data_IF_233532624993
#
_entry.id   IF_233532624993
#
_cell.length_a   1.000
_cell.length_b   1.000
_cell.length_c   1.000
_cell.angle_alpha   90.00
_cell.angle_beta   90.00
_cell.angle_gamma   90.00
#
_symmetry.space_group_name_H-M   'P 1'
#
loop_
_entity.id
_entity.type
_entity.pdbx_description
1 polymer ?
#
# COMPACT_ATOMS: atom_id res chain seq x y z
N UNK A 1 5.89 19.68 6.17
CA UNK A 1 5.93 20.45 4.95
C UNK A 1 4.74 20.51 4.36
N UNK A 2 3.63 21.34 4.39
CA UNK A 2 2.09 21.36 3.70
C UNK A 2 1.76 21.39 2.51
N UNK A 3 2.02 21.34 1.27
CA UNK A 3 0.67 21.76 0.46
C UNK A 3 -0.30 22.59 0.55
N UNK A 4 -0.27 23.91 -0.02
CA UNK A 4 -1.32 24.83 -0.27
C UNK A 4 -2.52 24.28 -1.25
N UNK A 5 -3.34 24.47 -0.32
CA UNK A 5 -5.06 23.79 -1.53
C UNK A 5 -5.36 24.81 -1.32
N UNK A 6 -5.40 25.72 -2.38
CA UNK A 6 -6.52 27.11 -2.24
C UNK A 6 -7.88 26.26 -2.29
N UNK A 7 -8.61 26.72 -1.62
CA UNK A 7 -9.99 26.68 -1.34
C UNK A 7 -10.99 27.03 -2.86
N UNK A 8 -11.70 25.90 -3.37
CA UNK A 8 -12.39 26.44 -4.58
C UNK A 8 -13.72 26.33 -3.98
N UNK A 9 -14.01 27.77 -3.75
CA UNK A 9 -15.64 28.46 -3.63
C UNK A 9 -16.14 28.17 -5.18
N UNK A 10 -17.27 28.11 -5.07
CA UNK A 10 -17.67 28.12 -6.10
C UNK A 10 -18.28 29.19 -6.90
N UNK A 11 -18.35 29.33 -8.25
CA UNK A 11 -18.54 30.70 -8.69
C UNK A 11 -19.06 30.51 -10.10
N UNK A 12 -20.33 30.60 -10.17
CA UNK A 12 -20.93 30.91 -11.51
C UNK A 12 -20.27 32.05 -12.34
N UNK A 13 -19.95 31.41 -13.70
CA UNK A 13 -19.82 32.41 -14.96
C UNK A 13 -20.25 31.63 -15.99
N UNK A 14 -21.27 32.97 -16.79
CA UNK A 14 -21.44 31.76 -18.30
C UNK A 14 -19.88 32.12 -19.27
N UNK A 15 -19.73 31.11 -19.86
CA UNK A 15 -19.07 31.27 -21.20
C UNK A 15 -19.32 31.51 -22.32
N UNK A 16 -19.01 32.43 -22.75
CA UNK A 16 -19.22 33.25 -24.14
C UNK A 16 -17.96 32.43 -24.99
N UNK A 17 -18.82 31.47 -26.18
CA UNK A 17 -17.81 31.08 -27.16
C UNK A 17 -17.26 31.88 -28.15
N UNK A 18 -16.00 32.11 -28.14
CA UNK A 18 -15.31 32.38 -29.06
C UNK A 18 -14.15 31.53 -30.21
N UNK A 19 -15.09 31.85 -31.58
CA UNK A 19 -14.52 30.85 -32.35
C UNK A 19 -12.88 30.17 -32.42
N UNK A 20 -12.77 29.33 -33.48
CA UNK A 20 -11.52 28.93 -33.50
C UNK A 20 -10.89 29.68 -34.43
N UNK A 21 -11.33 30.31 -35.77
CA UNK A 21 -10.95 31.18 -36.87
C UNK A 21 -10.15 32.62 -35.99
N UNK A 22 -10.71 33.10 -34.92
CA UNK A 22 -10.04 33.87 -34.14
C UNK A 22 -8.88 34.02 -33.24
N UNK A 23 -8.51 33.28 -32.89
CA UNK A 23 -8.20 32.39 -31.92
C UNK A 23 -6.19 32.20 -33.04
N UNK A 24 -6.73 32.09 -34.23
CA UNK A 24 -5.88 31.54 -35.14
C UNK A 24 -5.06 32.85 -35.71
N UNK A 25 -5.75 33.62 -35.68
CA UNK A 25 -5.56 35.01 -36.45
C UNK A 25 -4.79 35.96 -34.89
N UNK A 26 -4.94 36.20 -33.87
CA UNK A 26 -4.41 36.50 -32.92
C UNK A 26 -2.98 36.06 -32.77
N UNK A 27 -3.06 34.72 -32.71
CA UNK A 27 -1.98 33.85 -32.67
C UNK A 27 -0.50 34.35 -34.03
N UNK A 28 -1.01 34.48 -35.33
CA UNK A 28 -0.16 34.86 -35.87
C UNK A 28 0.48 36.05 -36.22
N UNK A 29 -0.58 37.28 -35.65
CA UNK A 29 -0.04 38.61 -35.10
C UNK A 29 0.78 38.67 -34.10
N UNK A 30 1.07 37.70 -33.19
CA UNK A 30 1.80 37.97 -32.18
C UNK A 30 3.27 37.77 -32.49
N UNK A 31 3.49 36.66 -33.45
CA UNK A 31 5.02 35.81 -33.95
C UNK A 31 5.39 36.89 -34.90
N UNK A 32 5.45 37.55 -35.44
CA UNK A 32 5.77 38.88 -36.85
C UNK A 32 7.02 39.62 -35.37
N UNK A 33 8.35 39.17 -35.68
CA UNK A 33 9.68 40.01 -35.36
C UNK A 33 10.72 39.09 -34.27
N UNK A 34 10.15 38.17 -33.77
CA UNK A 34 10.89 37.71 -32.60
C UNK A 34 12.01 37.09 -33.05
N UNK A 35 12.55 36.49 -34.45
CA UNK A 35 13.27 35.65 -34.89
C UNK A 35 14.21 36.50 -36.18
N UNK A 36 14.26 37.64 -36.40
CA UNK A 36 15.88 38.46 -36.93
C UNK A 36 16.89 38.04 -36.17
N UNK A 37 17.67 37.66 -36.78
CA UNK A 37 19.16 37.73 -36.61
C UNK A 37 19.83 37.64 -35.38
N UNK A 38 20.37 35.78 -35.13
CA UNK A 38 20.64 35.20 -34.38
C UNK A 38 21.46 33.48 -35.28
N UNK A 39 22.80 33.76 -35.31
CA UNK A 39 23.97 32.84 -36.28
C UNK A 39 24.18 31.88 -34.97
N UNK A 40 24.31 31.11 -35.20
CA UNK A 40 25.23 30.08 -33.99
C UNK A 40 26.01 29.48 -34.44
N UNK A 41 27.16 29.29 -33.78
CA UNK A 41 28.89 29.21 -34.23
C UNK A 41 29.07 27.57 -33.70
N UNK A 42 29.36 26.67 -34.31
CA UNK A 42 29.58 25.60 -34.16
C UNK A 42 30.72 24.93 -33.81
N UNK A 43 31.56 24.57 -32.36
CA UNK A 43 32.79 24.31 -31.88
C UNK A 43 32.75 22.65 -31.84
N UNK A 44 33.64 21.85 -31.95
CA UNK A 44 33.51 20.79 -31.73
C UNK A 44 35.45 20.49 -30.85
N UNK A 45 35.10 19.66 -29.63
CA UNK A 45 36.23 19.49 -29.05
C UNK A 45 36.62 17.91 -29.18
N UNK A 46 37.57 17.17 -29.04
CA UNK A 46 37.53 15.63 -29.75
C UNK A 46 37.81 14.64 -28.54
N UNK A 47 37.42 13.23 -29.23
CA UNK A 47 37.61 12.36 -27.95
C UNK A 47 39.41 11.48 -27.60
N UNK A 48 39.43 11.54 -27.11
CA UNK A 48 40.46 10.48 -26.59
C UNK A 48 40.53 9.28 -25.47
N UNK A 49 40.78 8.35 -26.21
CA UNK A 49 40.93 7.55 -25.36
C UNK A 49 41.20 6.83 -24.26
N UNK A 50 41.38 6.12 -23.22
CA UNK A 50 42.19 5.47 -21.59
C UNK A 50 41.62 4.13 -21.58
N UNK A 51 42.82 3.06 -21.18
CA UNK A 51 43.46 2.11 -21.37
C UNK A 51 42.32 1.32 -20.01
N UNK A 52 42.09 0.34 -20.24
CA UNK A 52 42.26 -0.43 -18.71
C UNK A 52 43.43 -0.88 -18.24
N UNK A 53 42.83 -1.05 -16.68
CA UNK A 53 43.98 -1.47 -16.04
C UNK A 53 43.32 -2.56 -15.03
N UNK A 54 43.89 -3.81 -14.56
CA UNK A 54 43.29 -4.77 -14.15
C UNK A 54 43.64 -4.36 -12.67
N UNK A 55 42.45 -5.00 -11.65
CA UNK A 55 42.60 -4.82 -9.92
C UNK A 55 42.01 -6.13 -9.85
N UNK A 56 42.96 -6.84 -8.75
CA UNK A 56 42.82 -8.03 -7.80
C UNK A 56 41.55 -8.21 -7.27
N UNK A 57 41.19 -10.04 -7.17
CA UNK A 57 40.19 -10.21 -6.80
C UNK A 57 40.43 -10.38 -4.70
N UNK A 58 39.80 -10.02 -4.25
CA UNK A 58 39.68 -10.04 -2.54
C UNK A 58 38.54 -11.07 -2.76
N UNK A 59 38.58 -12.28 -1.90
CA UNK A 59 36.94 -12.90 -1.43
C UNK A 59 37.13 -12.41 0.27
N UNK A 60 35.87 -12.44 1.21
CA UNK A 60 35.91 -12.54 2.19
C UNK A 60 34.51 -13.40 2.44
N UNK A 61 34.70 -14.83 3.20
CA UNK A 61 33.26 -15.51 3.83
C UNK A 61 32.59 -14.68 4.93
N UNK A 62 31.39 -15.65 4.44
CA UNK A 62 29.91 -15.67 5.40
C UNK A 62 29.24 -14.84 6.22
N UNK A 63 28.52 -14.08 5.49
CA UNK A 63 27.16 -13.49 6.80
C UNK A 63 25.62 -12.70 5.70
N UNK A 64 24.69 -12.61 6.19
CA UNK A 64 23.92 -13.02 4.83
C UNK A 64 22.64 -11.98 4.03
N UNK A 65 22.70 -12.32 2.86
CA UNK A 65 22.13 -11.58 2.26
C UNK A 65 22.42 -10.42 1.42
N UNK A 66 23.02 -11.15 0.41
CA UNK A 66 23.03 -10.74 -0.86
C UNK A 66 22.72 -9.33 -1.62
N UNK A 67 23.09 -8.14 -1.01
CA UNK A 67 23.76 -7.40 -1.52
C UNK A 67 24.40 -6.44 -3.14
N UNK A 68 25.00 -8.17 -2.55
CA UNK A 68 26.35 -8.60 -4.05
C UNK A 68 26.14 -8.38 -5.75
N UNK A 69 24.83 -8.88 -5.64
CA UNK A 69 24.96 -9.01 -7.50
C UNK A 69 23.74 -7.60 -8.29
N UNK A 70 23.99 -6.57 -7.43
CA UNK A 70 23.12 -5.24 -8.01
C UNK A 70 24.25 -4.16 -8.09
N UNK A 71 25.89 -4.61 -8.32
CA UNK A 71 26.92 -3.60 -8.36
C UNK A 71 26.76 -3.27 -9.74
N UNK A 72 26.21 -2.74 -10.37
CA UNK A 72 26.76 -2.23 -11.99
C UNK A 72 25.61 -1.03 -12.23
N UNK A 73 26.34 -0.17 -12.77
CA UNK A 73 25.71 0.95 -13.84
C UNK A 73 24.76 1.23 -14.17
N UNK A 74 23.62 0.09 -14.47
CA UNK A 74 22.50 0.10 -15.18
C UNK A 74 21.35 1.05 -14.44
N UNK A 75 21.54 1.85 -13.77
CA UNK A 75 20.72 2.92 -13.32
C UNK A 75 21.30 4.10 -14.09
N UNK A 76 22.32 4.37 -14.02
CA UNK A 76 22.76 5.34 -14.59
C UNK A 76 22.67 5.20 -16.56
N UNK A 77 22.14 4.25 -16.69
CA UNK A 77 21.85 4.12 -18.32
C UNK A 77 20.65 4.44 -18.64
N UNK A 78 19.72 4.18 -17.73
CA UNK A 78 18.30 5.28 -17.82
C UNK A 78 18.41 6.96 -17.61
N UNK A 79 19.51 7.21 -17.06
CA UNK A 79 19.58 8.72 -16.40
C UNK A 79 20.12 9.11 -17.35
N UNK A 80 19.97 9.66 -19.17
CA UNK A 80 20.72 10.71 -19.94
C UNK A 80 21.26 11.96 -19.31
N UNK A 81 22.59 11.99 -18.93
CA UNK A 81 22.93 13.56 -18.93
C UNK A 81 22.70 13.98 -17.01
N UNK A 82 22.36 13.29 -15.95
CA UNK A 82 22.52 13.38 -14.88
C UNK A 82 23.51 12.75 -13.50
N UNK A 83 24.57 13.74 -13.34
CA UNK A 83 25.66 12.90 -12.74
C UNK A 83 25.21 12.78 -11.09
N UNK A 84 24.76 11.30 -10.77
CA UNK A 84 24.17 11.19 -9.14
C UNK A 84 25.47 10.92 -8.88
N UNK A 85 25.53 11.55 -6.91
CA UNK A 85 25.78 11.15 -5.86
C UNK A 85 25.97 9.84 -5.69
N UNK A 86 27.04 8.97 -4.93
CA UNK A 86 26.59 7.54 -4.92
C UNK A 86 25.85 7.87 -3.93
N UNK A 87 25.37 8.63 -2.48
CA UNK A 87 24.14 8.17 -1.88
C UNK A 87 23.13 8.60 -2.30
N UNK A 88 22.60 9.27 -3.93
CA UNK A 88 21.57 9.02 -4.57
C UNK A 88 21.23 7.91 -5.53
N UNK A 89 22.65 6.86 -5.93
CA UNK A 89 22.25 5.73 -6.18
C UNK A 89 22.17 4.70 -5.41
N UNK A 90 22.29 4.50 -4.54
CA UNK A 90 22.26 3.45 -2.97
C UNK A 90 20.62 3.91 -3.06
N UNK A 91 20.23 5.50 -2.48
CA UNK A 91 19.04 5.25 -1.93
C UNK A 91 17.82 5.20 -3.17
N UNK A 92 18.06 5.24 -4.60
CA UNK A 92 17.26 4.71 -5.57
C UNK A 92 17.32 3.26 -5.48
N UNK A 93 18.26 3.07 -5.35
CA UNK A 93 18.52 0.89 -5.22
C UNK A 93 17.62 0.53 -3.98
N UNK A 94 17.60 1.54 -3.06
CA UNK A 94 16.82 0.92 -1.59
C UNK A 94 15.66 1.43 -2.36
N UNK A 95 14.75 2.23 -2.55
CA UNK A 95 13.81 3.03 -3.15
C UNK A 95 13.36 1.67 -3.76
N UNK A 96 13.64 0.66 -4.65
CA UNK A 96 13.21 0.10 -5.42
C UNK A 96 12.98 -1.07 -4.38
N UNK A 97 13.59 -1.68 -3.52
CA UNK A 97 13.77 -3.05 -3.31
C UNK A 97 12.95 -2.78 -2.03
N UNK A 98 12.61 -1.48 -1.00
CA UNK A 98 12.17 -1.61 -0.13
C UNK A 98 10.57 -1.08 -0.41
N UNK A 99 10.34 -0.18 -0.74
CA UNK A 99 8.94 0.12 -1.36
C UNK A 99 8.11 -0.56 -2.21
N UNK A 100 8.63 -1.43 -3.02
CA UNK A 100 7.80 -2.04 -4.29
C UNK A 100 7.63 -3.57 -3.43
N UNK A 101 8.53 -4.35 -2.75
CA UNK A 101 8.13 -5.36 -2.04
C UNK A 101 7.09 -5.12 -0.61
N UNK A 102 7.27 -3.75 -0.20
CA UNK A 102 5.97 -3.44 0.58
C UNK A 102 4.35 -2.93 0.12
N UNK A 103 5.14 -2.77 -0.98
CA UNK A 103 3.37 -2.82 -1.64
C UNK A 103 2.91 -4.13 -2.75
N UNK A 104 4.10 -4.82 -2.76
CA UNK A 104 3.65 -5.64 -3.61
C UNK A 104 4.52 -6.85 -3.15
N UNK A 105 4.42 -7.88 -2.15
CA UNK A 105 5.11 -8.79 -1.59
C UNK A 105 4.92 -9.76 -2.95
N UNK A 106 6.53 -10.02 -3.23
CA UNK A 106 7.00 -11.39 -4.61
C UNK A 106 6.24 -12.42 -4.55
N UNK A 107 5.69 -12.65 -3.21
CA UNK A 107 5.47 -14.24 -2.44
C UNK A 107 3.72 -14.19 -3.01
N UNK A 108 3.13 -13.29 -3.11
CA UNK A 108 1.58 -13.56 -3.24
C UNK A 108 1.20 -12.97 -4.71
N UNK A 109 1.82 -12.29 -5.24
CA UNK A 109 1.88 -11.41 -6.76
C UNK A 109 3.19 -11.34 -7.80
N UNK A 110 2.77 -11.16 -8.97
CA UNK A 110 4.43 -11.35 -9.61
C UNK A 110 4.14 -9.94 -10.10
N UNK A 111 5.59 -9.63 -10.37
CA UNK A 111 5.85 -8.39 -11.43
C UNK A 111 5.26 -8.24 -12.06
N UNK A 112 4.79 -7.24 -12.36
CA UNK A 112 5.06 -6.08 -13.79
C UNK A 112 6.26 -5.80 -13.33
N UNK A 113 6.74 -6.16 -14.75
CA UNK A 113 8.49 -5.38 -15.26
C UNK A 113 8.65 -3.83 -14.59
N UNK A 114 9.53 -3.97 -13.24
CA UNK A 114 9.50 -2.86 -12.34
C UNK A 114 9.97 -1.19 -13.55
N UNK A 115 10.90 -1.72 -14.18
CA UNK A 115 11.53 -0.53 -14.81
C UNK A 115 10.53 -0.12 -16.40
N UNK A 116 9.23 -0.94 -16.55
CA UNK A 116 8.32 -0.17 -17.31
C UNK A 116 7.37 0.56 -16.47
N UNK A 117 7.24 0.38 -15.49
CA UNK A 117 6.50 1.37 -15.01
C UNK A 117 6.72 2.72 -14.89
N UNK A 118 5.61 3.53 -15.05
CA UNK A 118 5.94 5.11 -14.99
C UNK A 118 6.06 5.45 -14.26
N UNK A 119 6.06 4.56 -12.94
CA UNK A 119 6.54 4.93 -11.26
C UNK A 119 8.43 5.20 -11.44
N UNK A 120 8.91 4.07 -12.13
CA UNK A 120 10.37 3.96 -11.70
C UNK A 120 10.70 5.16 -13.45
N UNK A 121 10.06 4.99 -14.38
CA UNK A 121 10.63 6.35 -15.49
C UNK A 121 10.45 7.98 -14.62
N UNK A 122 9.45 8.15 -13.96
CA UNK A 122 9.21 9.49 -13.36
C UNK A 122 10.51 9.54 -12.75
N UNK A 123 11.55 8.84 -12.00
CA UNK A 123 12.68 9.09 -11.18
C UNK A 123 13.27 9.18 -11.73
N UNK A 124 13.52 9.63 -12.97
CA UNK A 124 15.03 9.75 -13.90
C UNK A 124 14.04 11.15 -14.75
N UNK A 125 12.54 11.29 -15.26
CA UNK A 125 12.26 12.52 -16.04
C UNK A 125 11.89 13.33 -15.46
N UNK A 126 11.28 13.04 -14.13
CA UNK A 126 10.87 14.18 -13.04
C UNK A 126 11.32 14.68 -11.73
N UNK A 127 11.41 15.65 -11.58
CA UNK A 127 12.03 16.45 -10.39
C UNK A 127 11.38 16.45 -9.04
N UNK A 128 10.07 16.50 -8.99
CA UNK A 128 9.68 16.03 -7.78
C UNK A 128 9.64 14.70 -7.10
N UNK A 129 9.56 14.11 -8.40
CA UNK A 129 9.45 12.71 -8.22
C UNK A 129 10.51 11.93 -7.73
N UNK A 130 11.95 12.67 -8.12
CA UNK A 130 13.07 12.13 -7.73
C UNK A 130 13.36 12.48 -6.71
N UNK A 131 12.58 13.77 -5.99
CA UNK A 131 12.92 14.32 -4.32
C UNK A 131 11.80 13.62 -3.51
N UNK A 132 10.93 13.48 -4.11
CA UNK A 132 9.57 12.46 -3.25
C UNK A 132 10.32 11.10 -2.80
N UNK A 133 10.45 10.77 -4.02
CA UNK A 133 11.19 9.02 -3.85
C UNK A 133 12.28 8.63 -2.96
N UNK A 134 13.45 10.16 -2.98
CA UNK A 134 14.45 9.89 -2.30
C UNK A 134 13.97 10.47 -0.34
N UNK A 135 13.11 11.18 -0.51
CA UNK A 135 12.26 11.40 1.23
C UNK A 135 11.69 10.16 1.64
N UNK A 136 10.87 9.76 0.70
CA UNK A 136 10.06 8.59 1.15
C UNK A 136 10.77 7.38 1.75
N UNK A 137 12.35 6.84 0.52
CA UNK A 137 12.73 5.84 1.05
C UNK A 137 13.60 6.25 2.29
N UNK A 138 14.06 7.80 2.14
CA UNK A 138 14.75 7.52 3.81
C UNK A 138 13.73 7.59 5.42
N UNK A 139 12.32 7.73 4.86
CA UNK A 139 11.45 7.56 6.00
C UNK A 139 11.13 6.31 6.08
N UNK A 140 11.57 5.26 5.10
CA UNK A 140 11.17 3.93 5.10
C UNK A 140 11.97 3.10 5.80
N UNK A 141 13.49 3.63 5.74
CA UNK A 141 14.35 3.41 6.24
C UNK A 141 14.74 3.32 7.86
N UNK A 142 14.02 4.63 7.76
CA UNK A 142 14.34 4.94 9.30
C UNK A 142 12.94 4.67 10.49
N UNK A 143 12.03 4.07 9.75
CA UNK A 143 11.17 3.45 10.45
C UNK A 143 11.49 1.52 10.53
N UNK A 144 12.31 1.20 9.34
CA UNK A 144 12.59 -0.45 9.41
C UNK A 144 13.92 -0.45 10.70
N UNK A 145 15.13 0.97 10.50
CA UNK A 145 15.88 0.85 11.84
C UNK A 145 15.66 1.42 12.94
N UNK A 146 14.25 1.60 13.25
CA UNK A 146 13.70 1.95 14.46
C UNK A 146 14.61 3.57 15.05
N UNK A 147 14.92 4.29 14.15
CA UNK A 147 15.53 5.66 13.98
C UNK A 147 14.62 6.86 14.03
N UNK A 148 14.72 7.75 15.16
CA UNK A 148 13.21 8.61 14.93
C UNK A 148 14.05 9.85 14.90
N UNK A 149 15.31 10.09 14.24
CA UNK A 149 15.53 10.81 14.03
C UNK A 149 15.91 11.62 12.78
N UNK A 150 15.10 12.95 12.84
CA UNK A 150 14.72 13.52 11.01
C UNK A 150 16.05 13.83 10.22
N UNK A 151 16.17 12.96 9.47
CA UNK A 151 17.08 13.28 8.18
C UNK A 151 17.07 14.83 7.12
N UNK A 152 18.19 15.63 7.52
CA UNK A 152 17.96 17.27 6.95
C UNK A 152 18.06 17.01 5.67
N UNK A 153 18.62 15.81 5.23
CA UNK A 153 18.66 15.73 3.60
C UNK A 153 17.47 15.44 3.08
N UNK A 154 16.49 14.31 3.84
CA UNK A 154 15.12 14.11 3.60
C UNK A 154 14.51 15.23 3.92
N UNK A 155 14.67 15.74 4.27
CA UNK A 155 13.71 17.18 4.71
C UNK A 155 13.98 18.30 3.70
N UNK A 156 15.67 18.30 3.18
CA UNK A 156 15.82 19.08 1.62
C UNK A 156 14.63 18.42 0.81
N UNK A 157 14.19 17.30 0.60
CA UNK A 157 14.04 16.38 -0.74
C UNK A 157 12.63 16.90 -0.55
N UNK A 158 11.63 16.88 0.69
CA UNK A 158 10.80 16.31 1.16
C UNK A 158 9.91 18.69 0.66
N UNK A 159 10.83 19.73 1.21
CA UNK A 159 11.25 20.71 0.79
C UNK A 159 10.79 20.72 -0.67
N UNK A 160 11.61 20.17 -1.29
CA UNK A 160 11.77 20.69 -2.64
C UNK A 160 10.95 19.83 -3.52
N UNK A 161 10.14 18.97 -3.46
CA UNK A 161 8.99 18.35 -3.80
C UNK A 161 7.82 19.05 -3.40
N UNK A 162 8.01 19.17 -2.72
CA UNK A 162 6.07 20.17 -1.99
C UNK A 162 6.53 21.44 -2.81
N UNK A 163 7.16 22.19 -3.04
CA UNK A 163 7.56 23.27 -3.88
C UNK A 163 7.27 23.24 -5.09
N UNK A 164 7.76 21.91 -5.80
CA UNK A 164 7.26 21.88 -7.24
C UNK A 164 6.03 21.84 -7.25
N UNK A 165 5.51 20.80 -6.74
CA UNK A 165 3.85 20.51 -6.37
C UNK A 165 2.83 21.94 -6.36
N UNK A 166 3.54 22.61 -5.57
CA UNK A 166 2.75 23.25 -5.37
C UNK A 166 2.12 24.48 -6.38
N UNK A 167 3.60 24.50 -7.03
CA UNK A 167 3.62 25.21 -8.76
C UNK A 167 2.82 24.81 -9.55
N UNK A 168 2.83 23.17 -9.91
CA UNK A 168 1.44 21.94 -10.63
C UNK A 168 0.37 22.44 -10.20
N UNK A 169 -0.04 22.76 -8.69
CA UNK A 169 -1.87 23.11 -8.91
C UNK A 169 -1.98 24.04 -9.60
N UNK A 170 -1.18 25.25 -9.56
CA UNK A 170 -1.35 26.39 -9.95
C UNK A 170 -1.77 25.91 -11.99
N UNK A 171 -1.54 24.65 -12.61
CA UNK A 171 -1.14 24.66 -13.64
C UNK A 171 -2.09 24.04 -13.70
N UNK A 172 -2.08 23.40 -15.99
CA UNK A 172 -3.20 22.50 -16.38
C UNK A 172 -2.64 20.86 -15.92
N UNK A 173 -1.14 20.77 -15.47
CA UNK A 173 -1.28 19.67 -14.77
C UNK A 173 -1.18 19.39 -13.57
N UNK A 174 -2.15 20.01 -12.75
CA UNK A 174 -2.72 19.85 -11.45
C UNK A 174 -3.64 18.49 -10.96
N UNK A 175 -4.46 18.29 -11.87
CA UNK A 175 -4.94 16.84 -11.95
C UNK A 175 -4.32 15.79 -12.91
N UNK A 176 -2.93 15.56 -12.84
CA UNK A 176 -2.51 14.72 -13.85
C UNK A 176 -1.77 13.36 -13.21
N UNK A 177 -1.69 12.37 -13.72
CA UNK A 177 -1.13 11.15 -12.84
C UNK A 177 -0.27 11.40 -12.37
N UNK A 178 0.84 11.78 -12.38
CA UNK A 178 2.36 12.32 -12.00
C UNK A 178 1.87 13.30 -10.79
N UNK A 179 0.90 14.38 -11.02
CA UNK A 179 0.88 14.80 -9.71
C UNK A 179 0.23 14.38 -8.57
N UNK A 180 -0.68 13.79 -9.07
CA UNK A 180 -1.62 12.88 -7.99
C UNK A 180 -1.02 11.92 -7.47
N UNK A 181 -0.11 11.20 -8.28
CA UNK A 181 0.89 10.58 -7.48
C UNK A 181 1.68 10.71 -6.63
N UNK A 182 2.36 12.05 -6.65
CA UNK A 182 3.08 12.72 -6.03
C UNK A 182 2.68 13.15 -4.41
N UNK A 183 1.17 13.85 -4.60
CA UNK A 183 0.50 14.07 -3.66
C UNK A 183 0.62 12.75 -2.76
N UNK A 184 -0.35 11.38 -3.41
CA UNK A 184 0.28 10.55 -2.13
C UNK A 184 1.74 10.12 -1.99
N UNK A 185 2.76 10.43 -2.22
CA UNK A 185 4.16 9.84 -1.93
C UNK A 185 4.24 11.14 -1.02
N UNK A 186 3.58 12.19 -0.73
CA UNK A 186 4.02 12.97 0.42
C UNK A 186 2.69 12.49 1.48
N UNK A 187 1.65 11.79 1.21
CA UNK A 187 0.32 11.64 2.22
C UNK A 187 1.68 10.57 3.03
N UNK A 188 2.01 9.58 2.19
CA UNK A 188 2.74 8.82 2.39
C UNK A 188 4.02 8.86 3.56
N UNK A 189 4.44 9.65 2.90
CA UNK A 189 5.12 10.28 3.97
C UNK A 189 5.24 10.51 4.90
N UNK A 190 4.17 11.38 5.75
CA UNK A 190 3.80 11.82 6.62
C UNK A 190 3.11 10.81 7.11
N UNK A 191 2.40 10.34 6.71
CA UNK A 191 1.42 8.65 7.39
C UNK A 191 2.51 7.96 8.29
N UNK A 192 3.88 7.68 7.50
CA UNK A 192 4.52 6.76 8.47
C UNK A 192 5.59 7.53 9.24
N UNK A 193 5.19 9.14 9.35
CA UNK A 193 6.08 9.81 10.24
C UNK A 193 5.18 9.79 11.67
N UNK A 194 4.01 9.79 11.42
CA UNK A 194 2.85 9.94 12.33
C UNK A 194 2.39 11.21 12.54
N UNK A 195 2.44 11.78 11.23
CA UNK A 195 1.85 13.42 11.14
C UNK A 195 0.44 13.14 10.70
N UNK A 196 -0.65 12.26 11.52
CA UNK A 196 -1.64 12.06 10.68
C UNK A 196 -2.89 13.85 10.47
N UNK A 197 -2.16 14.84 11.22
CA UNK A 197 -2.81 16.07 10.82
C UNK A 197 -1.96 16.26 9.23
N UNK A 198 -1.27 16.31 8.97
CA UNK A 198 -0.84 16.70 7.81
C UNK A 198 -1.22 15.25 6.71
N UNK A 199 -1.08 14.02 7.11
CA UNK A 199 -1.60 13.16 6.52
C UNK A 199 -2.92 13.61 5.84
N UNK A 200 -3.70 14.33 6.72
CA UNK A 200 -5.12 14.88 6.28
C UNK A 200 -5.60 15.35 5.69
N UNK A 201 -4.46 16.61 5.83
CA UNK A 201 -4.37 17.63 4.47
C UNK A 201 -3.78 17.67 3.66
N UNK A 202 -2.91 16.79 3.22
CA UNK A 202 -2.65 15.84 1.79
C UNK A 202 -3.71 14.98 1.37
N UNK A 203 -4.22 14.19 2.15
CA UNK A 203 -5.42 13.19 2.05
C UNK A 203 -6.86 14.07 1.12
N UNK A 204 -6.92 15.41 1.94
CA UNK A 204 -8.52 16.10 1.47
C UNK A 204 -7.85 16.91 0.49
N UNK A 205 -7.06 17.28 -0.10
CA UNK A 205 -6.62 17.47 -1.57
C UNK A 205 -6.10 16.79 -2.19
N UNK A 206 -6.09 15.42 -2.14
CA UNK A 206 -6.30 14.56 -2.98
C UNK A 206 -7.15 14.07 -3.44
N UNK A 207 -8.71 13.87 -2.84
CA UNK A 207 -9.94 13.72 -3.05
C UNK A 207 -10.23 14.78 -3.92
N UNK A 208 -9.79 16.29 -3.38
CA UNK A 208 -10.41 17.07 -4.38
C UNK A 208 -10.00 17.29 -5.98
N UNK A 209 -8.88 16.67 -5.95
CA UNK A 209 -7.73 16.65 -7.14
C UNK A 209 -8.57 15.76 -7.75
N UNK A 210 -9.04 14.74 -7.63
CA UNK A 210 -9.60 13.52 -7.96
C UNK A 210 -11.20 14.19 -8.10
N UNK A 211 -11.60 14.63 -7.65
CA UNK A 211 -12.85 15.12 -7.89
C UNK A 211 -13.31 16.24 -9.19
N UNK A 212 -12.11 16.86 -9.26
CA UNK A 212 -11.76 18.00 -10.32
C UNK A 212 -11.42 17.62 -11.59
N UNK A 213 -10.46 16.20 -11.39
CA UNK A 213 -10.31 15.51 -12.85
C UNK A 213 -11.69 14.42 -13.00
N UNK A 214 -12.80 14.25 -12.13
CA UNK A 214 -14.03 13.81 -12.85
C UNK A 214 -14.31 12.76 -12.38
N UNK A 215 -14.22 12.52 -10.92
CA UNK A 215 -14.08 10.96 -10.24
C UNK A 215 -12.65 10.21 -10.24
N UNK A 216 -12.98 8.80 -9.66
CA UNK A 216 -12.49 7.82 -9.88
C UNK A 216 -12.20 7.25 -11.24
N UNK A 217 -13.77 6.52 -11.73
CA UNK A 217 -13.76 6.62 -12.69
C UNK A 217 -13.14 7.24 -13.82
N UNK A 218 -12.87 8.34 -14.08
CA UNK A 218 -11.78 9.29 -14.67
C UNK A 218 -10.53 8.96 -15.18
N UNK A 219 -9.95 7.59 -14.07
CA UNK A 219 -8.49 6.90 -14.40
C UNK A 219 -8.71 5.42 -15.39
N UNK A 220 -8.41 5.88 -16.87
CA UNK A 220 -8.65 5.07 -17.75
C UNK A 220 -7.76 4.36 -18.08
N UNK A 221 -7.23 3.15 -18.25
CA UNK A 221 -6.21 2.21 -18.51
C UNK A 221 -5.31 2.20 -17.69
N UNK A 222 -3.92 0.77 -17.71
CA UNK A 222 -3.06 0.73 -16.45
C UNK A 222 -2.08 1.20 -15.95
N UNK A 223 -2.05 2.31 -16.61
CA UNK A 223 -1.46 3.19 -15.67
C UNK A 223 -2.25 4.56 -14.85
N UNK A 224 -2.82 4.98 -15.33
CA UNK A 224 -3.93 5.63 -14.70
C UNK A 224 -5.07 4.30 -13.34
N UNK A 225 -5.20 3.67 -13.67
CA UNK A 225 -5.62 2.68 -12.45
C UNK A 225 -4.50 2.23 -11.47
N UNK A 226 -3.69 2.39 -11.84
CA UNK A 226 -2.21 2.16 -10.70
C UNK A 226 -2.17 3.61 -9.97
N UNK A 227 -2.03 4.62 -10.40
CA UNK A 227 -2.44 6.23 -9.64
C UNK A 227 -3.75 5.64 -8.64
N UNK A 228 -4.75 5.07 -9.34
CA UNK A 228 -6.38 5.11 -8.53
C UNK A 228 -6.16 4.09 -7.03
N UNK A 229 -5.65 3.04 -7.29
CA UNK A 229 -4.77 2.15 -6.29
C UNK A 229 -4.01 2.86 -5.34
N UNK A 230 -3.37 3.92 -5.70
CA UNK A 230 -2.43 4.35 -4.82
C UNK A 230 -3.35 5.26 -3.69
N UNK A 231 -4.42 6.10 -4.32
CA UNK A 231 -5.17 6.92 -4.01
C UNK A 231 -5.76 6.16 -2.99
N UNK A 232 -6.66 5.58 -3.64
CA UNK A 232 -7.81 4.47 -2.79
C UNK A 232 -7.00 3.40 -1.64
N UNK A 233 -5.73 3.27 -1.87
CA UNK A 233 -4.33 2.63 -0.49
C UNK A 233 -4.53 3.86 0.45
N UNK A 234 -3.99 4.67 0.21
CA UNK A 234 -3.87 6.03 1.70
C UNK A 234 -5.03 6.60 2.22
N UNK A 235 -6.01 6.56 1.33
CA UNK A 235 -7.44 6.33 1.70
C UNK A 235 -8.37 5.52 2.67
N UNK A 236 -7.96 3.84 2.55
CA UNK A 236 -8.07 3.30 3.59
C UNK A 236 -6.88 3.14 4.67
N UNK A 237 -5.98 3.27 4.69
CA UNK A 237 -5.10 3.23 5.54
C UNK A 237 -5.20 4.33 6.44
N UNK A 238 -5.87 5.45 5.84
CA UNK A 238 -5.66 6.59 7.07
C UNK A 238 -7.07 6.07 7.69
N UNK A 239 -8.05 5.91 7.02
CA UNK A 239 -9.50 5.61 7.41
C UNK A 239 -8.97 4.59 8.77
N UNK A 240 -8.30 3.54 8.45
CA UNK A 240 -8.01 2.60 9.53
C UNK A 240 -7.34 3.12 10.96
N UNK A 241 -6.20 3.88 10.21
CA UNK A 241 -5.50 4.58 11.55
C UNK A 241 -6.07 5.56 12.95
N UNK A 242 -7.34 6.17 12.20
CA UNK A 242 -8.14 7.46 12.75
C UNK A 242 -9.24 6.81 12.84
N UNK A 243 -9.77 5.49 12.84
CA UNK A 243 -11.01 5.23 12.56
C UNK A 243 -12.37 6.35 12.17
N UNK A 244 -11.60 7.04 11.26
CA UNK A 244 -12.95 7.55 10.04
C UNK A 244 -13.50 7.14 8.80
N UNK A 245 -14.20 7.35 8.25
CA UNK A 245 -14.98 6.72 7.30
C UNK A 245 -13.72 6.94 5.71
N UNK A 246 -13.98 6.26 4.82
CA UNK A 246 -12.83 6.52 4.05
C UNK A 246 -13.57 7.67 2.73
N UNK A 247 -12.85 8.41 2.07
CA UNK A 247 -13.16 9.22 1.49
C UNK A 247 -13.75 8.88 0.00
N UNK A 248 -13.39 7.91 -0.41
CA UNK A 248 -14.52 7.53 -1.58
C UNK A 248 -15.06 6.36 -1.78
N UNK A 249 -15.99 6.33 -2.80
CA UNK A 249 -17.52 5.57 -2.13
C UNK A 249 -17.02 4.39 -2.77
N UNK A 250 -17.64 3.29 -2.17
CA UNK A 250 -17.36 1.91 -2.52
C UNK A 250 -17.29 1.10 -3.84
N UNK A 251 -18.20 1.44 -4.45
CA UNK A 251 -18.65 1.33 -5.77
C UNK A 251 -17.82 2.00 -6.44
N UNK A 252 -17.21 2.70 -6.25
CA UNK A 252 -16.12 3.47 -7.55
C UNK A 252 -14.68 3.46 -7.29
N UNK A 253 -14.41 2.20 -5.96
CA UNK A 253 -12.91 1.94 -5.83
C UNK A 253 -12.84 0.87 -6.73
N UNK A 254 -11.28 0.66 -6.96
CA UNK A 254 -10.83 -0.71 -7.18
C UNK A 254 -11.65 -1.72 -7.00
N UNK A 255 -12.39 -2.57 -7.93
CA UNK A 255 -12.88 -3.70 -7.87
C UNK A 255 -12.24 -4.96 -8.68
N UNK A 256 -11.87 -6.17 -7.77
CA UNK A 256 -11.92 -7.29 -8.81
C UNK A 256 -12.75 -8.53 -8.60
N UNK A 257 -13.52 -8.49 -9.72
CA UNK A 257 -14.62 -9.79 -9.66
C UNK A 257 -14.18 -11.16 -9.39
N UNK A 258 -14.27 -11.16 -8.19
CA UNK A 258 -14.19 -12.71 -7.85
C UNK A 258 -15.42 -13.07 -7.61
N UNK A 259 -15.47 -14.58 -7.58
CA UNK A 259 -16.89 -15.11 -8.07
C UNK A 259 -17.66 -14.85 -6.80
N UNK A 260 -18.63 -14.33 -6.62
CA UNK A 260 -19.98 -14.57 -5.28
C UNK A 260 -20.83 -15.70 -4.99
N UNK A 261 -20.49 -16.38 -6.06
CA UNK A 261 -21.20 -18.17 -6.02
C UNK A 261 -20.51 -19.06 -4.67
N UNK A 262 -21.03 -19.59 -4.50
CA UNK A 262 -20.96 -20.55 -3.64
C UNK A 262 -20.03 -21.79 -3.68
N UNK A 263 -20.48 -22.35 -5.63
CA UNK A 263 -20.19 -23.12 -6.11
C UNK A 263 -18.63 -23.94 -5.81
N UNK A 264 -17.99 -22.91 -5.80
CA UNK A 264 -16.10 -23.15 -6.13
C UNK A 264 -16.10 -23.22 -4.62
N UNK A 265 -16.44 -22.88 -3.65
CA UNK A 265 -16.28 -23.06 -2.47
C UNK A 265 -15.68 -24.43 -1.62
N UNK A 266 -14.36 -24.59 -0.93
CA UNK A 266 -14.55 -25.82 -0.47
C UNK A 266 -15.68 -26.44 0.36
N UNK A 267 -15.72 -27.45 0.78
CA UNK A 267 -16.87 -28.19 1.87
C UNK A 267 -16.48 -27.84 3.15
N UNK A 268 -15.04 -27.81 3.34
CA UNK A 268 -14.09 -27.38 4.95
C UNK A 268 -14.94 -25.73 5.53
N UNK A 269 -15.16 -24.88 4.50
CA UNK A 269 -15.79 -23.33 4.79
C UNK A 269 -17.59 -23.28 5.24
N UNK A 270 -18.36 -24.56 4.94
CA UNK A 270 -19.84 -24.15 5.28
C UNK A 270 -19.89 -23.83 6.66
N UNK A 271 -19.26 -24.44 7.58
CA UNK A 271 -19.49 -24.09 8.70
C UNK A 271 -19.29 -22.94 8.91
N UNK A 272 -18.71 -21.59 8.59
CA UNK A 272 -18.20 -19.96 8.41
C UNK A 272 -19.17 -19.79 7.62
N UNK A 273 -19.47 -20.10 6.47
CA UNK A 273 -20.90 -19.75 5.17
C UNK A 273 -22.05 -20.33 6.25
N UNK A 274 -22.66 -20.62 7.28
CA UNK A 274 -23.78 -21.04 7.78
C UNK A 274 -23.72 -20.00 8.56
N UNK A 275 -22.62 -19.61 9.68
CA UNK A 275 -22.51 -17.95 10.51
C UNK A 275 -23.40 -17.02 10.24
N UNK A 276 -23.07 -16.84 8.84
CA UNK A 276 -23.76 -15.65 7.65
C UNK A 276 -25.02 -16.09 6.99
N UNK A 277 -25.48 -16.79 6.86
CA UNK A 277 -26.73 -17.25 6.11
C UNK A 277 -28.28 -16.75 6.35
N UNK A 278 -28.19 -15.69 7.66
CA UNK A 278 -29.10 -15.04 7.72
C UNK A 278 -28.79 -13.44 8.53
N UNK A 279 -26.69 -13.23 7.99
CA UNK A 279 -26.79 -11.86 8.20
C UNK A 279 -27.45 -10.90 6.99
N UNK A 280 -26.47 -9.62 6.47
CA UNK A 280 -26.92 -8.78 5.60
C UNK A 280 -26.28 -9.69 4.22
N UNK A 281 -26.91 -9.30 3.39
CA UNK A 281 -26.23 -9.46 2.14
C UNK A 281 -24.49 -8.93 1.65
N UNK A 282 -24.18 -7.72 2.73
CA UNK A 282 -23.09 -7.48 2.50
C UNK A 282 -21.99 -7.84 3.24
N UNK A 283 -22.29 -8.64 4.45
CA UNK A 283 -21.59 -9.22 5.44
C UNK A 283 -21.02 -10.85 4.69
N UNK A 284 -22.46 -11.71 4.15
CA UNK A 284 -22.35 -12.88 3.56
C UNK A 284 -21.68 -12.92 2.24
N UNK A 285 -22.03 -11.64 1.52
CA UNK A 285 -20.73 -11.60 0.38
C UNK A 285 -19.51 -11.77 0.87
N UNK A 286 -19.21 -10.74 2.02
CA UNK A 286 -17.57 -10.21 2.45
C UNK A 286 -17.34 -11.91 2.92
N UNK A 287 -17.92 -12.52 3.68
CA UNK A 287 -17.48 -14.02 3.70
C UNK A 287 -16.70 -14.89 2.76
N UNK A 288 -18.23 -14.72 1.76
CA UNK A 288 -17.44 -15.27 0.49
C UNK A 288 -16.24 -15.12 0.02
N UNK A 289 -15.91 -13.71 -0.47
CA UNK A 289 -15.12 -12.98 -0.75
C UNK A 289 -13.78 -13.34 -0.09
N UNK A 290 -13.74 -13.40 1.10
CA UNK A 290 -12.94 -13.54 2.22
C UNK A 290 -12.20 -15.18 1.77
N UNK A 291 -13.30 -16.00 1.73
CA UNK A 291 -12.99 -17.39 1.46
C UNK A 291 -12.34 -17.78 -0.17
N UNK A 292 -12.96 -16.99 -0.41
CA UNK A 292 -12.32 -16.93 -2.12
C UNK A 292 -10.79 -16.74 -2.60
N UNK A 293 -10.90 -15.43 -1.45
CA UNK A 293 -9.19 -14.80 -1.46
C UNK A 293 -8.52 -16.07 -1.15
N UNK A 294 -8.74 -16.64 0.24
CA UNK A 294 -8.28 -17.63 0.68
C UNK A 294 -7.51 -18.63 0.17
N UNK A 295 -8.47 -19.11 -0.80
CA UNK A 295 -8.27 -20.62 -1.86
C UNK A 295 -7.06 -19.20 -2.72
N UNK A 296 -7.81 -18.42 -3.56
CA UNK A 296 -6.68 -18.31 -4.71
C UNK A 296 -5.22 -17.99 -4.06
N UNK A 297 -4.58 -17.65 -2.92
CA UNK A 297 -3.69 -17.59 -2.56
C UNK A 297 -2.90 -18.54 -1.93
N UNK A 298 -3.87 -19.65 -1.67
CA UNK A 298 -3.32 -21.10 -1.19
C UNK A 298 -3.13 -21.93 -2.35
N UNK A 299 -3.66 -21.29 -3.59
CA UNK A 299 -3.70 -22.33 -5.09
C UNK A 299 -2.65 -22.04 -5.71
N UNK A 300 -1.34 -21.81 -5.14
CA UNK A 300 -0.26 -21.12 -5.86
C UNK A 300 0.48 -22.27 -6.69
N UNK A 301 0.64 -23.67 -6.96
CA UNK A 301 1.15 -24.54 -7.11
C UNK A 301 0.43 -25.24 -8.13
N UNK A 302 -1.01 -24.73 -8.81
CA UNK A 302 -1.70 -25.25 -9.53
C UNK A 302 -2.33 -24.05 -10.63
N UNK A 303 -2.19 -22.37 -10.03
CA UNK A 303 -2.38 -20.89 -10.61
C UNK A 303 -0.98 -20.53 -10.92
N UNK A 304 -1.27 -19.78 -12.37
CA UNK A 304 -0.16 -18.41 -11.95
C UNK A 304 -0.46 -17.57 -10.43
N UNK A 305 0.85 -16.99 -10.48
CA UNK A 305 0.68 -15.53 -8.90
C UNK A 305 -0.68 -14.68 -9.83
N UNK A 306 -1.06 -13.94 -8.55
CA UNK A 306 -1.85 -12.70 -9.08
C UNK A 306 -0.81 -11.52 -9.59
N UNK A 307 -1.99 -10.91 -10.70
CA UNK A 307 -0.94 -9.69 -11.00
C UNK A 307 -0.80 -8.51 -10.02
N UNK A 308 -0.03 -7.89 -9.90
CA UNK A 308 -0.07 -6.32 -8.70
C UNK A 308 -1.15 -5.58 -8.79
N UNK A 309 -1.85 -5.36 -10.20
CA UNK A 309 -2.93 -4.31 -9.84
C UNK A 309 -4.74 -4.91 -10.10
N UNK A 310 -4.46 -6.82 -9.82
CA UNK A 310 -5.65 -7.75 -9.34
C UNK A 310 -5.02 -8.06 -8.20
N UNK A 311 -4.12 -8.01 -7.01
CA UNK A 311 -3.43 -8.19 -5.92
C UNK A 311 -4.49 -6.70 -4.96
N UNK A 312 -4.41 -5.90 -5.90
CA UNK A 312 -4.47 -4.48 -4.98
C UNK A 312 -5.66 -4.31 -5.07
N UNK A 313 -6.55 -4.54 -6.00
CA UNK A 313 -7.67 -4.48 -6.45
C UNK A 313 -8.87 -5.34 -5.51
N UNK A 314 -8.27 -6.17 -5.47
CA UNK A 314 -8.66 -7.48 -4.08
C UNK A 314 -8.54 -7.06 -2.57
N UNK A 315 -7.57 -6.62 -2.76
CA UNK A 315 -7.03 -5.97 -0.99
C UNK A 315 -7.92 -5.28 -0.54
N UNK A 316 -7.88 -3.80 -1.72
CA UNK A 316 -8.45 -2.75 -1.73
C UNK A 316 -10.11 -2.73 -1.37
N UNK A 317 -10.48 -3.60 -2.18
CA UNK A 317 -12.06 -4.02 -2.08
C UNK A 317 -12.73 -4.53 -0.62
N UNK A 318 -11.37 -5.74 -0.34
CA UNK A 318 -11.97 -6.27 0.69
C UNK A 318 -12.11 -5.11 2.11
N UNK A 319 -10.85 -4.28 1.81
CA UNK A 319 -11.10 -3.60 2.88
C UNK A 319 -11.72 -2.16 3.03
N UNK A 320 -12.39 -1.86 2.14
CA UNK A 320 -13.01 -1.00 2.01
C UNK A 320 -14.43 -1.51 2.49
N UNK A 321 -14.87 -3.01 1.74
CA UNK A 321 -15.87 -3.37 2.16
C UNK A 321 -16.01 -4.00 3.88
N UNK A 322 -14.83 -3.47 4.49
CA UNK A 322 -15.08 -4.47 6.15
C UNK A 322 -15.34 -2.66 6.57
N UNK A 323 -14.24 -1.84 5.90
CA UNK A 323 -14.83 -0.36 6.93
C UNK A 323 -16.46 -0.18 7.36
N UNK A 324 -16.87 -0.34 5.72
CA UNK A 324 -18.36 -0.12 5.37
C UNK A 324 -19.02 -1.20 6.39
N UNK A 325 -19.19 -2.49 6.22
CA UNK A 325 -20.01 -2.79 7.29
C UNK A 325 -19.58 -2.46 8.83
N UNK A 326 -18.27 -2.16 9.25
CA UNK A 326 -17.87 -1.87 10.65
C UNK A 326 -18.39 -0.49 10.99
N UNK A 327 -18.93 0.51 10.25
CA UNK A 327 -19.70 1.88 10.39
C UNK A 327 -20.92 1.56 10.33
N UNK A 328 -21.38 0.57 9.66
CA UNK A 328 -23.19 0.67 9.29
C UNK A 328 -23.56 -0.51 9.90
N UNK A 329 -23.29 -1.66 10.34
CA UNK A 329 -24.20 -3.01 10.54
C UNK A 329 -23.46 -3.58 11.36
N UNK A 330 -21.93 -3.25 11.80
CA UNK A 330 -21.30 -4.59 12.85
C UNK A 330 -22.28 -4.39 14.53
N UNK A 331 -22.71 -3.25 14.76
CA UNK A 331 -23.65 -3.40 15.50
C UNK A 331 -25.01 -4.39 15.65
N UNK A 332 -25.57 -4.93 14.21
CA UNK A 332 -26.66 -5.66 14.24
C UNK A 332 -26.06 -7.02 14.32
N UNK A 333 -24.60 -7.20 14.31
CA UNK A 333 -24.43 -8.87 14.26
C UNK A 333 -24.27 -9.42 16.01
N UNK A 334 -24.44 -10.66 15.70
CA UNK A 334 -24.19 -10.88 17.38
C UNK A 334 -23.03 -11.65 17.82
N UNK A 335 -22.50 -11.39 18.77
CA UNK A 335 -20.70 -11.42 19.08
C UNK A 335 -20.10 -12.62 18.38
N UNK A 336 -20.52 -13.88 18.34
CA UNK A 336 -19.91 -14.51 17.11
C UNK A 336 -19.70 -14.19 16.24
N UNK A 337 -20.94 -13.23 15.02
CA UNK A 337 -20.84 -13.06 13.81
C UNK A 337 -19.37 -11.94 13.98
N UNK A 338 -19.82 -10.99 14.82
CA UNK A 338 -18.13 -9.71 15.42
C UNK A 338 -17.33 -10.34 14.70
N UNK A 339 -16.40 -11.40 16.08
CA UNK A 339 -15.87 -11.94 16.24
C UNK A 339 -15.63 -12.70 14.58
N UNK A 340 -15.90 -12.88 13.62
CA UNK A 340 -15.81 -13.50 12.38
C UNK A 340 -15.61 -12.07 11.86
N UNK A 341 -16.52 -11.35 11.15
CA UNK A 341 -15.78 -10.17 10.98
C UNK A 341 -14.59 -9.04 11.20
N UNK A 342 -14.55 -8.96 12.28
CA UNK A 342 -13.36 -8.69 12.90
C UNK A 342 -12.03 -9.40 12.63
N UNK A 343 -12.40 -10.80 12.66
CA UNK A 343 -10.95 -11.39 12.00
C UNK A 343 -11.69 -11.57 9.91
N UNK A 344 -12.11 -11.08 9.45
CA UNK A 344 -12.27 -10.37 7.84
C UNK A 344 -11.37 -9.04 7.80
N UNK A 345 -11.49 -8.34 9.07
CA UNK A 345 -11.03 -7.21 9.45
C UNK A 345 -9.60 -7.42 9.09
N UNK A 346 -9.28 -7.80 9.97
CA UNK A 346 -7.85 -8.50 10.30
C UNK A 346 -6.82 -9.33 9.38
N UNK A 347 -7.77 -10.35 8.31
CA UNK A 347 -7.11 -10.48 7.36
C UNK A 347 -7.29 -9.90 6.21
N UNK A 348 -8.03 -8.85 6.01
CA UNK A 348 -7.82 -8.17 5.14
C UNK A 348 -6.68 -7.14 5.36
N UNK A 349 -6.43 -6.72 6.64
CA UNK A 349 -5.60 -5.37 7.00
C UNK A 349 -4.23 -6.15 6.59
N UNK A 350 -3.76 -7.79 7.06
CA UNK A 350 -2.73 -8.53 6.78
C UNK A 350 -2.02 -8.56 5.50
N UNK A 351 -2.90 -7.77 4.56
CA UNK A 351 -1.60 -7.76 3.23
C UNK A 351 -1.63 -6.33 2.90
N UNK A 352 -1.85 -5.24 3.71
CA UNK A 352 -1.75 -4.08 3.96
C UNK A 352 -0.32 -3.21 4.11
N UNK A 353 0.41 -2.52 4.21
CA UNK A 353 2.04 -2.32 4.16
C UNK A 353 2.80 -3.11 5.21
N UNK A 354 3.23 -4.50 5.12
CA UNK A 354 4.60 -5.24 5.46
C UNK A 354 6.17 -4.43 4.75
N UNK A 355 6.75 -4.82 5.27
CA UNK A 355 7.88 -4.97 5.03
C UNK A 355 9.20 -5.71 5.73
N UNK A 356 9.22 -6.77 4.47
CA UNK A 356 9.90 -7.99 5.22
C UNK A 356 8.33 -8.68 5.81
N UNK A 357 8.99 -8.73 7.49
CA UNK A 357 8.05 -9.54 8.19
C UNK A 357 7.69 -8.26 9.37
N UNK A 358 7.79 -7.56 9.35
CA UNK A 358 7.59 -6.32 10.07
C UNK A 358 6.27 -5.64 9.20
N UNK A 359 4.99 -5.07 10.40
CA UNK A 359 3.79 -3.89 10.21
C UNK A 359 4.32 -2.67 9.97
N UNK A 360 4.41 -1.42 9.08
CA UNK A 360 4.52 -0.37 8.80
C UNK A 360 3.91 0.67 9.49
N UNK A 361 2.38 0.58 9.13
CA UNK A 361 1.34 0.95 10.11
C UNK A 361 1.04 0.21 11.15
N UNK A 362 0.22 0.92 12.13
CA UNK A 362 -0.69 0.04 13.34
C UNK A 362 -1.89 0.70 13.33
N UNK A 363 -2.87 0.11 13.99
CA UNK A 363 -3.90 0.99 13.83
C UNK A 363 -4.98 0.43 14.87
N UNK A 364 -4.53 1.53 16.01
CA UNK A 364 -4.95 1.39 17.21
C UNK A 364 -5.96 1.57 17.63
N UNK A 365 -7.13 2.32 16.97
CA UNK A 365 -8.88 1.98 17.19
C UNK A 365 -9.12 1.03 17.43
N UNK A 366 -8.90 0.50 15.50
CA UNK A 366 -9.25 -0.99 15.34
C UNK A 366 -8.79 -2.03 16.88
N UNK A 367 -7.08 -1.67 16.57
CA UNK A 367 -6.78 -3.06 17.57
C UNK A 367 -7.44 -3.17 18.88
N UNK A 368 -7.67 -2.03 19.62
CA UNK A 368 -8.56 -1.78 20.95
C UNK A 368 -10.00 -2.45 20.76
N UNK A 369 -10.75 -2.33 19.46
CA UNK A 369 -11.77 -2.68 19.68
C UNK A 369 -11.70 -4.64 19.81
N UNK A 370 -11.02 -5.20 18.40
CA UNK A 370 -10.79 -6.71 18.17
C UNK A 370 -10.39 -7.25 19.68
N UNK A 371 -9.17 -5.93 20.39
CA UNK A 371 -8.69 -6.62 21.49
C UNK A 371 -9.68 -6.80 22.62
N UNK A 372 -10.88 -5.85 22.79
CA UNK A 372 -11.93 -6.17 23.64
C UNK A 372 -12.75 -7.00 23.24
N UNK A 373 -12.84 -7.48 21.86
CA UNK A 373 -13.73 -8.45 21.07
C UNK A 373 -13.65 -9.88 21.55
N UNK A 374 -12.03 -10.16 21.50
CA UNK A 374 -11.25 -11.35 21.51
C UNK A 374 -11.35 -11.67 22.83
N UNK A 375 -11.32 -10.64 23.91
CA UNK A 375 -10.95 -11.07 25.54
C UNK A 375 -12.78 -11.43 25.75
N UNK A 376 -13.73 -10.73 25.27
CA UNK A 376 -14.68 -10.99 25.88
C UNK A 376 -15.54 -12.42 25.01
N UNK A 377 -14.95 -12.93 23.51
CA UNK A 377 -15.15 -14.17 23.30
C UNK A 377 -14.92 -14.92 23.65
N UNK A 378 -13.48 -14.98 24.31
CA UNK A 378 -12.36 -15.93 25.09
C UNK A 378 -12.90 -16.70 26.14
N UNK A 379 -13.97 -15.92 26.69
CA UNK A 379 -14.68 -15.96 27.69
C UNK A 379 -15.80 -16.38 28.24
N UNK A 380 -16.40 -17.12 26.64
CA UNK A 380 -18.07 -17.11 26.27
C UNK A 380 -17.93 -18.41 25.61
N UNK A 381 -18.45 -19.51 26.57
CA UNK A 381 -18.53 -20.57 26.17
C UNK A 381 -19.56 -21.36 24.98
N UNK A 382 -20.10 -20.24 25.03
CA UNK A 382 -20.62 -20.26 23.15
C UNK A 382 -20.21 -20.32 22.30
N UNK A 383 -18.84 -19.48 22.27
CA UNK A 383 -18.42 -19.00 21.56
C UNK A 383 -17.13 -20.17 21.01
N UNK A 384 -17.24 -21.08 19.01
CA UNK A 384 -16.43 -21.98 18.62
C UNK A 384 -14.92 -21.38 19.75
N UNK A 385 -14.22 -22.39 20.10
CA UNK A 385 -12.40 -22.44 20.35
C UNK A 385 -11.96 -22.29 18.79
N UNK A 386 -12.18 -22.35 17.93
CA UNK A 386 -11.49 -22.10 16.88
C UNK A 386 -11.33 -20.84 15.88
N UNK A 387 -13.04 -19.96 15.99
CA UNK A 387 -12.61 -18.77 16.16
C UNK A 387 -11.10 -18.06 17.13
N UNK A 388 -11.76 -18.28 18.52
CA UNK A 388 -11.06 -17.44 19.48
C UNK A 388 -9.59 -17.61 19.37
N UNK A 389 -8.74 -18.89 18.64
CA UNK A 389 -7.63 -18.98 17.80
C UNK A 389 -7.50 -18.57 17.01
N UNK A 390 -8.40 -18.75 15.44
CA UNK A 390 -8.07 -17.75 14.42
C UNK A 390 -8.28 -16.28 14.41
N UNK A 391 -8.69 -16.11 15.25
CA UNK A 391 -9.09 -14.22 15.62
C UNK A 391 -7.99 -13.95 16.22
N UNK A 392 -7.03 -14.60 17.51
CA UNK A 392 -6.31 -13.90 17.92
C UNK A 392 -5.16 -14.25 17.33
N UNK A 393 -4.62 -15.20 16.29
CA UNK A 393 -3.53 -15.48 15.74
C UNK A 393 -3.39 -14.23 14.63
N UNK A 394 -4.56 -14.09 13.94
CA UNK A 394 -4.63 -12.87 12.65
C UNK A 394 -4.82 -11.68 13.90
N UNK A 395 -5.13 -11.69 14.73
CA UNK A 395 -5.08 -10.04 15.37
C UNK A 395 -3.47 -9.96 16.17
N UNK A 396 -2.81 -11.07 16.34
CA UNK A 396 -1.20 -10.95 16.43
C UNK A 396 -0.40 -10.27 15.16
N UNK A 397 -1.11 -10.42 14.18
CA UNK A 397 -0.34 -11.04 12.95
C UNK A 397 -0.84 -9.62 12.57
N UNK A 398 -1.69 -8.99 12.32
CA UNK A 398 -2.33 -7.41 12.15
C UNK A 398 -2.69 -6.21 12.56
N UNK A 399 -2.23 -6.42 14.17
CA UNK A 399 -2.37 -5.18 15.13
C UNK A 399 -0.90 -4.93 15.79
N UNK A 400 -0.08 -5.93 16.19
CA UNK A 400 1.13 -5.59 16.77
C UNK A 400 2.28 -5.91 15.97
N UNK A 401 2.83 -4.89 16.15
CA UNK A 401 3.97 -4.15 15.32
C UNK A 401 5.39 -4.66 15.85
N UNK A 402 5.97 -5.27 17.12
CA UNK A 402 6.88 -6.56 17.72
C UNK A 402 5.87 -7.11 18.53
N UNK A 403 7.03 -8.41 18.58
CA UNK A 403 6.54 -9.53 19.20
C UNK A 403 6.68 -9.56 20.73
N UNK A 404 7.34 -7.85 21.57
CA UNK A 404 6.80 -7.44 22.73
C UNK A 404 4.89 -7.08 22.66
N UNK A 405 5.00 -7.18 21.89
CA UNK A 405 3.59 -6.51 21.75
C UNK A 405 2.38 -7.72 22.40
N UNK A 406 2.57 -9.07 21.54
CA UNK A 406 1.96 -10.16 21.91
C UNK A 406 1.54 -10.37 23.57
N UNK A 407 1.93 -9.65 24.27
CA UNK A 407 1.35 -9.76 25.73
C UNK A 407 0.11 -10.01 26.08
N UNK A 408 -0.85 -8.93 25.53
CA UNK A 408 -2.03 -9.06 25.78
C UNK A 408 -2.88 -10.47 24.60
N UNK A 409 -2.04 -11.41 23.81
CA UNK A 409 -2.74 -12.60 23.49
C UNK A 409 -2.15 -13.46 23.56
N UNK A 410 -0.96 -13.32 23.97
CA UNK A 410 -0.22 -14.62 25.00
C UNK A 410 -1.15 -15.85 25.48
N UNK A 411 -2.31 -15.14 26.68
CA UNK A 411 -2.70 -15.93 27.37
C UNK A 411 -4.09 -16.15 26.43
N UNK A 412 -4.80 -15.72 25.90
CA UNK A 412 -5.46 -16.31 25.05
C UNK A 412 -4.78 -17.49 23.62
N UNK A 413 -4.27 -17.03 23.18
CA UNK A 413 -3.86 -18.32 22.11
C UNK A 413 -3.16 -19.87 23.17
N UNK A 414 -2.40 -19.54 24.14
CA UNK A 414 -2.45 -20.45 25.11
C UNK A 414 -3.18 -21.48 25.87
N UNK A 415 -4.53 -20.22 26.29
CA UNK A 415 -5.64 -21.37 26.66
C UNK A 415 -6.48 -21.66 25.51
N UNK A 416 -6.61 -21.58 24.65
CA UNK A 416 -7.48 -22.12 23.71
C UNK A 416 -6.55 -23.29 23.11
N UNK A 417 -5.17 -22.92 22.99
CA UNK A 417 -4.50 -23.93 22.62
C UNK A 417 -4.73 -25.67 23.35
N UNK A 418 -4.45 -25.10 24.70
CA UNK A 418 -4.70 -26.18 25.80
C UNK A 418 -6.19 -26.65 25.78
N UNK A 419 -7.31 -25.85 25.17
CA UNK A 419 -8.21 -26.51 25.29
C UNK A 419 -8.53 -27.39 24.14
N UNK A 420 -8.35 -26.86 22.98
CA UNK A 420 -8.18 -27.50 22.13
C UNK A 420 -7.44 -29.05 21.58
N UNK A 421 -6.15 -28.75 22.82
CA UNK A 421 -5.82 -30.02 23.11
C UNK A 421 -4.32 -30.19 21.92
N UNK A 422 -3.84 -28.98 21.52
CA UNK A 422 -3.30 -28.44 20.20
C UNK A 422 -1.42 -28.33 20.53
N UNK A 423 -0.77 -29.41 20.38
CA UNK A 423 0.59 -29.41 21.10
C UNK A 423 1.84 -29.39 20.17
N UNK A 424 1.24 -29.27 18.80
CA UNK A 424 2.28 -28.88 17.48
C UNK A 424 1.90 -27.67 16.51
N UNK A 425 2.25 -27.29 15.98
CA UNK A 425 2.19 -26.37 15.06
C UNK A 425 1.41 -27.39 13.68
N UNK A 426 1.74 -28.31 13.53
CA UNK A 426 1.20 -29.41 12.49
C UNK A 426 -0.56 -29.77 13.47
N UNK A 427 -0.76 -29.41 14.48
CA UNK A 427 -2.32 -29.78 14.85
C UNK A 427 -3.00 -28.36 14.47
N UNK A 428 -2.03 -26.94 15.28
CA UNK A 428 -2.71 -26.29 14.65
C UNK A 428 -3.11 -25.73 13.19
N UNK A 429 -2.08 -26.37 11.96
CA UNK A 429 -2.51 -25.85 10.75
C UNK A 429 -3.67 -26.91 10.07
N UNK A 430 -3.62 -28.04 10.76
CA UNK A 430 -5.09 -28.65 10.35
C UNK A 430 -5.82 -27.96 11.08
N UNK A 431 -6.39 -27.86 12.37
CA UNK A 431 -7.51 -27.00 12.68
C UNK A 431 -7.45 -25.07 11.92
N UNK A 432 -6.68 -24.81 11.61
CA UNK A 432 -6.40 -23.92 10.77
C UNK A 432 -7.23 -23.86 9.05
N UNK A 433 -7.29 -24.79 8.67
CA UNK A 433 -7.37 -25.74 7.09
C UNK A 433 -8.86 -25.16 7.19
N UNK A 434 -9.75 -24.78 8.19
CA UNK A 434 -11.47 -24.57 7.96
C UNK A 434 -11.43 -23.08 8.20
N UNK A 435 -10.78 -22.60 8.41
CA UNK A 435 -10.97 -21.34 8.19
C UNK A 435 -9.90 -20.28 7.69
N UNK A 436 -9.96 -19.27 7.06
CA UNK A 436 -9.06 -17.96 5.86
C UNK A 436 -7.99 -17.88 7.02
N UNK A 437 -7.13 -18.44 6.13
CA UNK A 437 -5.77 -18.63 6.21
C UNK A 437 -4.98 -18.54 5.43
N UNK A 438 -3.69 -17.91 5.15
CA UNK A 438 -3.39 -17.62 3.31
C UNK A 438 -1.72 -18.18 4.06
N UNK A 439 -1.33 -19.25 3.48
CA UNK A 439 0.04 -20.34 4.36
C UNK A 439 1.24 -19.75 3.97
N UNK A 440 1.06 -18.61 2.66
CA UNK A 440 2.49 -17.80 2.30
C UNK A 440 3.00 -16.75 3.43
N UNK A 441 1.41 -16.09 3.52
CA UNK A 441 1.46 -14.71 4.68
C UNK A 441 1.28 -15.26 5.85
N UNK A 442 0.59 -16.10 6.12
CA UNK A 442 0.96 -16.11 7.79
C UNK A 442 1.10 -17.52 8.21
N UNK A 443 1.23 -18.04 7.48
CA UNK A 443 2.38 -19.71 8.24
C UNK A 443 3.37 -19.21 9.21
N UNK A 444 4.78 -18.97 8.64
CA UNK A 444 5.96 -18.53 9.40
C UNK A 444 5.82 -17.82 10.00
N UNK A 445 4.90 -16.61 10.00
CA UNK A 445 5.03 -15.43 11.24
C UNK A 445 4.07 -15.91 12.47
N UNK A 446 2.92 -16.83 12.12
CA UNK A 446 1.68 -17.25 12.89
C UNK A 446 2.06 -18.48 13.85
N UNK A 447 3.25 -19.45 13.43
CA UNK A 447 3.98 -20.13 13.88
C UNK A 447 4.65 -19.47 14.80
N UNK A 448 5.73 -18.86 14.63
CA UNK A 448 6.66 -18.05 15.71
C UNK A 448 5.68 -17.41 16.93
N UNK A 449 4.26 -16.89 16.11
CA UNK A 449 3.58 -15.89 17.36
C UNK A 449 3.01 -17.26 18.54
N UNK A 450 2.66 -18.40 17.76
CA UNK A 450 2.15 -19.38 18.56
C UNK A 450 3.47 -20.28 19.50
N UNK A 451 4.35 -19.93 18.74
CA UNK A 451 5.48 -20.93 20.25
C UNK A 451 5.82 -20.18 21.26
N UNK A 452 6.05 -18.85 21.00
CA UNK A 452 6.49 -17.71 21.85
C UNK A 452 5.11 -17.87 22.85
N UNK A 453 3.79 -17.78 22.57
CA UNK A 453 2.78 -17.74 23.60
C UNK A 453 2.92 -19.00 24.14
N UNK A 454 3.25 -20.50 23.63
CA UNK A 454 3.22 -21.57 24.59
C UNK A 454 4.36 -21.70 25.72
N UNK A 455 5.42 -20.79 25.51
CA UNK A 455 6.62 -20.25 26.29
C UNK A 455 6.39 -19.25 27.56
N UNK A 456 5.37 -18.90 27.59
CA UNK A 456 5.29 -17.52 28.50
C UNK A 456 4.38 -18.35 29.77
N UNK A 457 4.78 -19.59 29.53
CA UNK A 457 3.75 -20.00 30.79
C UNK A 457 5.32 -20.40 32.07
#
# INVERSE_FOLDING_TARGET
MTIQFVACRGGNNNRVVVDTKTRRMVRSHVMKGRNAGRTVARTQRPRGAVAAGELESIRPEDGPLALSRWVGDDVAAYASGVCWTPYQKMRIHQCFSIIADALYPHELCHSTDLYKTRWFQNLFVDEAFFHASLAITTTCLQFYLNRAEESSAALGHLSRAVHIVNKRLSSADATSDNTLSLVFVLAMNEMLRGDHARTKVHLDGLQCLVELRGGLGSFKGPDAKRVMHKICRADVEFALLTGSSPRFFFLDVPSHIMSSTTDTIDNRYLPLLQVFSHASDDASRLAIEVIHTTQLFNNFFHAPMVSWDDYTAIILSLTYQCIRIEQNEVNALGNVQQGWFYGFLAFAVSFLFHFGRRRMLCYPAVASNVRRLVRKLSHDPSCPDILVLWLSLLSGLSFCKEESDYQWISPMVAEVSRKMGLKTWEDVVEELQSVPWVHLLHGDPGKRMWELCQNDE
#
